data_IF_431853558491
#
_entry.id   IF_431853558491
#
_cell.length_a   1.000
_cell.length_b   1.000
_cell.length_c   1.000
_cell.angle_alpha   90.00
_cell.angle_beta   90.00
_cell.angle_gamma   90.00
#
_symmetry.space_group_name_H-M   'P 1'
#
loop_
_entity.id
_entity.type
_entity.pdbx_description
1 polymer ?
#
# COMPACT_ATOMS: atom_id res chain seq x y z
N UNK A 1 -12.10 -19.09 47.68
CA UNK A 1 -11.05 -19.35 46.44
C UNK A 1 -9.64 -18.79 46.60
N UNK A 2 -8.50 -19.63 46.32
CA UNK A 2 -7.06 -18.99 46.90
C UNK A 2 -6.76 -18.37 46.58
N UNK A 3 -6.38 -17.25 47.35
CA UNK A 3 -5.39 -15.77 46.69
C UNK A 3 -4.35 -16.01 46.15
N UNK A 4 -3.95 -16.51 45.05
CA UNK A 4 -2.85 -16.35 44.34
C UNK A 4 -1.73 -15.55 44.91
N UNK A 5 -0.95 -15.76 45.28
CA UNK A 5 -0.02 -14.86 45.16
C UNK A 5 1.18 -14.84 44.30
N UNK A 6 1.21 -13.88 43.70
CA UNK A 6 2.24 -13.79 42.53
C UNK A 6 3.71 -13.17 43.14
N UNK A 7 4.74 -13.45 42.99
CA UNK A 7 6.13 -12.55 43.16
C UNK A 7 6.81 -11.90 42.07
N UNK A 8 7.12 -10.64 42.13
CA UNK A 8 8.26 -10.29 41.12
C UNK A 8 9.23 -9.43 41.33
N UNK A 9 10.12 -9.52 40.73
CA UNK A 9 11.53 -8.55 41.42
C UNK A 9 12.40 -9.29 41.33
N UNK A 10 13.73 -8.54 41.96
CA UNK A 10 14.90 -9.56 42.17
C UNK A 10 15.32 -8.34 43.65
N UNK A 11 15.53 -9.35 44.54
CA UNK A 11 16.41 -8.31 45.57
C UNK A 11 17.73 -8.71 45.90
N UNK A 12 17.88 -7.86 44.51
CA UNK A 12 19.77 -7.22 44.45
C UNK A 12 20.14 -5.40 44.53
N UNK A 13 19.38 -5.15 45.49
CA UNK A 13 19.76 -3.87 46.17
C UNK A 13 20.17 -3.05 47.52
N UNK A 14 20.46 -2.34 48.13
CA UNK A 14 21.28 -2.59 49.68
C UNK A 14 20.05 -2.65 50.10
N UNK A 15 20.39 -2.94 50.94
CA UNK A 15 19.07 -2.89 52.78
C UNK A 15 19.16 -1.99 53.45
N UNK A 16 20.06 -1.10 53.26
CA UNK A 16 19.69 0.17 53.91
C UNK A 16 19.83 1.36 53.27
N UNK A 17 19.09 1.27 52.03
CA UNK A 17 18.06 2.33 51.24
C UNK A 17 16.62 1.81 50.89
N UNK A 18 16.32 0.55 51.67
CA UNK A 18 15.05 -0.11 51.62
C UNK A 18 14.12 0.60 52.08
N UNK A 19 12.97 1.17 51.12
CA UNK A 19 11.16 1.48 51.13
C UNK A 19 10.79 0.13 50.88
N UNK A 20 9.16 0.28 52.06
CA UNK A 20 8.45 -0.35 51.76
C UNK A 20 6.88 -0.18 51.38
N UNK A 21 6.14 -0.60 50.06
CA UNK A 21 4.55 0.04 49.91
C UNK A 21 4.05 -1.10 50.24
N UNK A 22 2.86 -0.67 50.77
CA UNK A 22 1.91 -1.60 50.76
C UNK A 22 0.72 -0.87 49.86
N UNK A 23 -0.06 -1.54 49.33
CA UNK A 23 -1.40 -0.76 48.19
C UNK A 23 -2.56 -1.48 48.06
N UNK A 24 -3.77 -1.28 48.61
CA UNK A 24 -4.53 -1.81 47.62
C UNK A 24 -5.39 -1.73 46.50
N UNK A 25 -4.74 -2.60 45.55
CA UNK A 25 -5.06 -2.02 44.34
C UNK A 25 -5.14 -3.50 43.75
N UNK A 26 -6.52 -3.84 42.35
CA UNK A 26 -6.58 -4.44 41.21
C UNK A 26 -5.26 -4.25 40.67
N UNK A 27 -4.63 -3.42 40.33
CA UNK A 27 -3.20 -3.12 39.52
C UNK A 27 -2.34 -3.51 39.40
N UNK A 28 -2.27 -4.69 40.47
CA UNK A 28 -0.63 -4.42 40.72
C UNK A 28 0.10 -5.81 39.85
N UNK A 29 -0.41 -6.50 38.64
CA UNK A 29 0.16 -6.71 37.41
C UNK A 29 0.98 -5.66 36.81
N UNK A 30 0.00 -4.60 36.66
CA UNK A 30 0.44 -3.25 35.62
C UNK A 30 1.57 -2.59 36.24
N UNK A 31 1.43 -2.38 37.48
CA UNK A 31 2.07 -1.35 38.75
C UNK A 31 3.81 -2.64 38.54
N UNK A 32 3.64 -4.05 38.70
CA UNK A 32 4.78 -4.42 38.12
C UNK A 32 5.74 -4.54 37.09
N UNK A 33 4.85 -4.32 35.85
CA UNK A 33 5.46 -3.49 34.70
C UNK A 33 6.35 -2.68 34.97
N UNK A 34 5.12 -1.33 35.45
CA UNK A 34 5.96 -0.42 35.31
C UNK A 34 7.49 -0.24 36.24
N UNK A 35 7.02 -0.56 37.06
CA UNK A 35 8.57 -0.83 38.56
C UNK A 35 9.52 -1.36 37.34
N UNK A 36 8.95 -2.68 36.64
CA UNK A 36 10.42 -3.10 35.70
C UNK A 36 10.98 -2.24 34.36
N UNK A 37 10.07 -1.79 34.60
CA UNK A 37 10.17 -0.44 32.93
C UNK A 37 11.01 0.23 33.01
N UNK A 38 10.34 0.98 33.79
CA UNK A 38 11.29 2.30 34.68
C UNK A 38 12.54 2.16 35.29
N UNK A 39 13.21 0.50 35.38
CA UNK A 39 14.26 0.10 35.67
C UNK A 39 14.37 0.47 37.38
N UNK A 40 13.27 0.27 37.96
CA UNK A 40 13.41 0.41 39.90
C UNK A 40 13.87 -0.74 40.30
N UNK A 41 14.81 -0.54 40.82
CA UNK A 41 15.35 -2.21 41.90
C UNK A 41 14.19 -2.39 43.45
N UNK A 42 13.54 -3.39 42.88
CA UNK A 42 12.35 -3.82 43.54
C UNK A 42 12.44 -5.40 43.44
N UNK A 43 11.44 -5.57 44.75
CA UNK A 43 10.62 -7.21 44.70
C UNK A 43 9.46 -7.19 45.95
N UNK A 44 8.84 -7.53 45.27
CA UNK A 44 7.33 -7.62 45.71
C UNK A 44 6.46 -8.96 45.35
N UNK A 45 5.06 -8.55 45.91
CA UNK A 45 4.14 -9.83 45.75
C UNK A 45 3.20 -9.11 45.25
N UNK A 46 1.71 -9.61 44.55
CA UNK A 46 0.39 -8.80 44.66
C UNK A 46 -0.45 -9.97 44.65
N UNK A 47 -1.37 -9.61 44.99
CA UNK A 47 -2.81 -10.85 44.93
C UNK A 47 -3.95 -9.50 43.73
N UNK A 48 -5.04 -10.23 43.57
CA UNK A 48 -5.96 -9.32 42.67
C UNK A 48 -6.64 -8.04 43.53
N UNK A 49 -6.06 -7.95 44.72
CA UNK A 49 -6.63 -6.76 45.66
C UNK A 49 -6.04 -5.92 46.13
N UNK A 50 -4.19 -6.95 46.64
CA UNK A 50 -3.31 -5.78 47.29
C UNK A 50 -1.92 -6.32 46.72
N UNK A 51 -1.46 -5.21 46.77
CA UNK A 51 0.32 -5.20 46.39
C UNK A 51 0.95 -5.20 47.31
N UNK A 52 1.96 -5.52 47.62
CA UNK A 52 3.56 -5.33 48.60
C UNK A 52 4.61 -5.30 48.18
N UNK A 53 5.29 -4.56 48.14
CA UNK A 53 7.14 -4.59 47.57
C UNK A 53 7.63 -3.90 48.28
N UNK A 54 9.14 -3.87 48.04
CA UNK A 54 9.90 -2.99 48.54
C UNK A 54 10.80 -2.47 47.34
N UNK A 55 11.68 -1.07 47.72
CA UNK A 55 12.26 -1.01 46.34
C UNK A 55 13.77 -0.08 47.15
N UNK A 56 14.57 0.39 45.98
CA UNK A 56 15.58 1.41 46.65
C UNK A 56 15.06 2.40 46.54
N UNK A 57 15.09 3.26 47.86
CA UNK A 57 15.31 4.75 48.34
C UNK A 57 15.48 5.58 47.03
N UNK A 58 16.35 5.88 46.36
CA UNK A 58 16.66 6.55 45.56
C UNK A 58 15.64 6.91 44.26
N UNK A 59 14.96 5.66 44.06
CA UNK A 59 14.11 5.85 43.15
C UNK A 59 12.43 6.59 43.54
N UNK A 60 12.56 7.03 45.08
CA UNK A 60 11.59 7.32 45.27
C UNK A 60 10.55 8.04 44.77
N UNK A 61 11.18 9.19 43.96
CA UNK A 61 10.29 9.88 42.92
C UNK A 61 9.40 9.13 41.75
N UNK A 62 10.38 8.63 41.33
CA UNK A 62 9.88 7.59 40.19
C UNK A 62 8.52 6.41 40.78
N UNK A 63 8.66 6.07 42.22
CA UNK A 63 7.57 5.45 42.28
C UNK A 63 6.85 5.80 43.13
N UNK A 64 6.61 6.87 43.68
CA UNK A 64 5.52 8.11 44.08
C UNK A 64 4.69 7.99 42.61
N UNK A 65 5.34 8.96 41.31
CA UNK A 65 4.58 8.81 40.09
C UNK A 65 3.72 7.50 39.59
N UNK A 66 4.51 6.36 40.03
CA UNK A 66 3.62 5.12 39.17
C UNK A 66 2.74 5.23 39.99
N UNK A 67 3.32 4.90 41.54
CA UNK A 67 1.63 4.83 42.47
C UNK A 67 0.61 5.65 42.25
N UNK A 68 0.80 7.03 42.08
CA UNK A 68 -0.22 8.32 42.02
C UNK A 68 -1.41 7.72 40.82
N UNK A 69 -0.05 6.81 39.31
CA UNK A 69 -1.29 7.23 38.23
C UNK A 69 -1.73 5.81 38.65
N UNK A 70 -1.46 4.94 39.35
CA UNK A 70 -2.30 4.15 39.74
C UNK A 70 -3.46 4.27 40.56
N UNK A 71 -3.09 4.97 41.10
CA UNK A 71 -4.65 5.46 42.52
C UNK A 71 -5.22 6.80 41.29
N UNK A 72 -5.26 7.30 40.19
CA UNK A 72 -5.90 7.64 39.84
C UNK A 72 -7.07 7.31 38.79
N UNK A 73 -8.01 8.19 38.49
CA UNK A 73 -8.68 7.26 37.49
C UNK A 73 -9.01 7.87 35.68
N UNK A 74 -7.89 8.92 35.87
CA UNK A 74 -6.91 9.65 34.48
C UNK A 74 -7.31 8.20 33.60
N UNK A 75 -6.46 6.94 33.85
CA UNK A 75 -6.32 6.11 32.92
C UNK A 75 -7.79 5.76 32.43
N UNK A 76 -8.73 5.59 33.17
CA UNK A 76 -9.85 4.89 32.78
C UNK A 76 -10.75 5.71 32.43
N UNK A 77 -10.47 7.28 32.85
CA UNK A 77 -11.10 8.43 31.93
C UNK A 77 -10.35 8.20 30.06
N UNK A 78 -9.13 8.11 29.97
CA UNK A 78 -8.42 8.26 28.98
C UNK A 78 -9.13 7.03 27.86
N UNK A 79 -9.24 5.65 28.68
CA UNK A 79 -9.67 4.07 28.14
C UNK A 79 -11.22 4.69 27.15
N UNK A 80 -11.99 5.07 28.46
CA UNK A 80 -12.83 5.56 27.52
C UNK A 80 -13.45 6.56 26.55
N UNK A 81 -12.73 7.76 26.96
CA UNK A 81 -12.26 8.17 25.15
C UNK A 81 -11.96 7.77 23.99
N UNK A 82 -11.17 6.77 24.46
CA UNK A 82 -10.47 5.85 23.13
C UNK A 82 -11.84 5.24 22.62
N UNK A 83 -12.39 4.26 23.69
CA UNK A 83 -13.67 3.72 23.24
C UNK A 83 -15.18 4.22 22.77
N UNK A 84 -15.09 5.51 23.09
CA UNK A 84 -16.18 6.35 22.32
C UNK A 84 -16.04 6.36 20.57
N UNK A 85 -14.87 6.23 20.29
CA UNK A 85 -14.51 6.54 18.97
C UNK A 85 -14.40 4.66 18.67
N UNK A 86 -14.71 4.46 17.65
CA UNK A 86 -15.29 3.07 17.13
C UNK A 86 -14.44 2.49 16.32
N UNK A 87 -12.85 3.13 15.94
CA UNK A 87 -12.15 2.62 15.22
C UNK A 87 -10.92 2.62 15.64
N UNK A 88 -10.01 2.28 14.54
CA UNK A 88 -8.32 2.29 15.17
C UNK A 88 -7.45 3.33 15.24
N UNK A 89 -8.78 4.73 15.01
CA UNK A 89 -7.78 5.71 14.47
C UNK A 89 -8.18 6.53 15.86
N UNK A 90 -8.88 5.50 16.73
CA UNK A 90 -9.53 6.32 18.49
C UNK A 90 -8.10 6.67 19.43
N UNK A 91 -7.22 5.79 18.89
CA UNK A 91 -6.20 6.19 19.89
C UNK A 91 -5.08 7.80 19.32
N UNK A 92 -6.13 8.57 18.30
CA UNK A 92 -5.15 9.63 18.03
C UNK A 92 -5.81 11.28 18.86
N UNK A 93 -6.85 10.73 19.60
CA UNK A 93 -7.16 11.41 20.79
C UNK A 93 -5.94 12.16 21.51
N UNK A 94 -5.17 10.45 21.39
CA UNK A 94 -3.87 10.92 22.24
C UNK A 94 -2.59 11.73 21.94
N UNK A 95 -2.62 12.07 20.79
CA UNK A 95 -1.51 12.37 19.83
C UNK A 95 -1.06 13.97 20.34
N UNK A 96 -2.16 14.71 21.22
CA UNK A 96 -1.45 15.61 22.06
C UNK A 96 -0.75 15.34 22.92
N UNK A 97 -1.04 14.65 24.09
CA UNK A 97 -0.74 14.02 24.93
C UNK A 97 1.20 13.47 24.58
N UNK A 98 0.86 12.59 23.29
CA UNK A 98 2.31 12.24 22.87
C UNK A 98 2.79 13.38 22.57
N UNK A 99 2.50 14.32 22.04
CA UNK A 99 3.15 15.10 21.52
C UNK A 99 4.02 16.07 22.45
N UNK A 100 3.10 16.49 23.59
CA UNK A 100 3.81 16.92 25.14
C UNK A 100 4.87 15.98 25.36
N UNK A 101 4.44 14.62 25.48
CA UNK A 101 6.16 13.44 25.97
C UNK A 101 7.35 13.72 25.48
N UNK A 102 6.81 13.37 23.82
CA UNK A 102 8.30 13.85 22.73
C UNK A 102 8.79 15.32 22.96
N UNK A 103 8.07 16.14 23.46
CA UNK A 103 8.87 17.63 23.21
C UNK A 103 8.57 17.96 22.02
N UNK A 104 7.41 17.87 20.84
CA UNK A 104 7.09 18.32 19.73
C UNK A 104 5.80 18.73 19.40
N UNK A 105 5.44 19.54 18.32
CA UNK A 105 4.40 20.11 18.42
C UNK A 105 3.40 19.13 17.75
N UNK A 106 2.01 19.20 17.89
CA UNK A 106 1.19 17.86 17.47
C UNK A 106 1.37 18.16 16.04
N UNK A 107 1.45 19.23 14.95
CA UNK A 107 1.38 19.97 13.74
C UNK A 107 2.84 18.82 13.07
N UNK A 108 4.09 18.33 13.90
CA UNK A 108 5.07 17.91 13.33
C UNK A 108 4.54 16.07 13.52
N UNK A 109 3.64 15.63 14.75
CA UNK A 109 3.52 14.24 14.66
C UNK A 109 2.46 14.29 13.57
N UNK A 110 1.59 15.17 13.30
CA UNK A 110 0.12 15.26 12.18
C UNK A 110 0.99 15.15 10.74
N UNK A 111 2.11 15.34 10.62
CA UNK A 111 2.91 15.13 9.26
C UNK A 111 3.45 13.92 9.24
N UNK A 112 3.54 13.42 10.04
CA UNK A 112 3.79 11.83 10.04
C UNK A 112 3.05 10.89 9.19
N UNK A 113 3.26 9.50 8.92
CA UNK A 113 2.32 8.33 8.45
C UNK A 113 1.30 8.01 9.32
N UNK A 114 0.14 8.18 8.88
CA UNK A 114 -0.81 7.39 10.33
C UNK A 114 -0.78 6.43 11.35
N UNK A 115 -0.19 5.37 10.46
CA UNK A 115 0.67 4.02 11.00
C UNK A 115 1.47 4.44 12.35
N UNK A 116 2.45 5.51 12.41
CA UNK A 116 3.46 5.84 12.98
C UNK A 116 2.53 6.95 14.25
N UNK A 117 1.50 7.67 13.69
CA UNK A 117 0.53 7.98 14.90
C UNK A 117 0.23 7.55 15.72
N UNK A 118 -0.15 6.13 15.23
CA UNK A 118 -1.30 5.01 15.81
C UNK A 118 -0.52 4.49 16.90
N UNK A 119 0.67 3.95 16.15
CA UNK A 119 1.71 3.37 17.00
C UNK A 119 2.15 4.00 18.47
N UNK A 120 2.33 5.19 18.03
CA UNK A 120 3.29 6.18 19.22
C UNK A 120 1.94 6.22 20.37
N UNK A 121 0.39 6.46 19.94
CA UNK A 121 -0.28 6.48 20.42
C UNK A 121 -0.88 5.39 21.32
N UNK A 122 -0.73 3.92 20.80
CA UNK A 122 -0.46 2.70 21.63
C UNK A 122 0.18 2.53 22.64
N UNK A 123 1.29 2.89 21.95
CA UNK A 123 2.59 2.75 22.81
C UNK A 123 2.60 3.73 24.16
N UNK A 124 2.20 4.63 23.76
CA UNK A 124 1.92 5.28 25.33
C UNK A 124 0.86 4.68 26.32
N UNK A 125 -0.50 3.85 25.94
CA UNK A 125 -1.15 3.82 26.76
C UNK A 125 -0.79 2.60 27.44
N UNK A 126 0.14 1.68 26.68
CA UNK A 126 0.80 0.74 27.63
C UNK A 126 1.79 1.18 28.22
N UNK A 127 2.16 2.30 28.73
CA UNK A 127 3.75 2.95 29.80
C UNK A 127 2.92 3.29 30.34
N UNK A 128 1.65 4.02 30.68
CA UNK A 128 0.72 4.87 31.21
C UNK A 128 1.14 4.93 32.80
N UNK A 129 1.48 3.86 33.20
CA UNK A 129 1.74 3.55 34.47
C UNK A 129 2.91 4.08 34.92
N UNK A 130 4.27 4.27 34.19
CA UNK A 130 5.08 4.36 34.02
C UNK A 130 5.51 5.52 34.40
N UNK A 131 7.03 5.70 35.14
CA UNK A 131 7.46 7.29 35.53
C UNK A 131 7.22 8.18 33.85
N UNK A 132 7.23 9.71 34.21
CA UNK A 132 7.49 10.67 32.63
C UNK A 132 8.81 10.15 32.24
N UNK A 133 10.08 10.28 32.79
CA UNK A 133 11.20 10.03 32.07
C UNK A 133 11.33 8.47 31.29
N UNK A 134 10.54 7.74 32.17
CA UNK A 134 10.34 6.25 31.35
C UNK A 134 9.81 5.85 29.42
N UNK A 135 8.57 7.08 29.48
CA UNK A 135 7.32 6.83 29.36
C UNK A 135 8.34 8.36 27.82
N UNK A 136 9.11 9.18 28.44
CA UNK A 136 9.65 10.14 26.83
C UNK A 136 10.53 9.06 26.57
N UNK A 137 11.38 8.43 27.14
CA UNK A 137 12.07 7.73 26.44
C UNK A 137 12.15 6.73 25.61
N UNK A 138 10.91 5.83 25.79
CA UNK A 138 10.33 4.61 25.27
C UNK A 138 9.39 5.35 23.87
N UNK A 139 9.11 6.38 24.08
CA UNK A 139 8.41 7.21 23.25
C UNK A 139 9.25 7.62 21.91
N UNK A 140 10.68 8.40 22.52
CA UNK A 140 11.89 8.75 21.53
C UNK A 140 12.17 7.80 21.06
N UNK A 141 12.54 6.87 21.53
CA UNK A 141 13.00 5.43 20.95
C UNK A 141 12.51 4.96 19.66
N UNK A 142 11.05 4.78 20.41
CA UNK A 142 9.90 4.51 18.92
C UNK A 142 9.90 5.61 17.93
N UNK A 143 10.02 6.67 17.89
CA UNK A 143 9.91 7.77 16.68
C UNK A 143 10.80 7.97 16.22
N UNK A 144 12.03 7.71 16.70
CA UNK A 144 13.48 7.67 15.95
C UNK A 144 13.71 6.61 15.43
N UNK A 145 13.52 5.65 15.53
CA UNK A 145 13.96 4.42 15.12
C UNK A 145 13.35 4.42 13.53
N UNK A 146 11.89 4.99 13.81
CA UNK A 146 11.10 4.92 12.55
C UNK A 146 11.65 6.06 11.56
N UNK A 147 12.27 7.25 12.18
CA UNK A 147 12.72 8.56 11.12
C UNK A 147 14.02 7.64 10.94
N UNK A 148 14.81 6.90 11.34
CA UNK A 148 16.24 6.12 10.59
C UNK A 148 15.40 5.38 9.87
N UNK A 149 14.34 4.47 9.47
CA UNK A 149 13.97 3.42 8.74
C UNK A 149 13.71 4.51 7.24
N UNK A 150 12.57 5.67 7.48
CA UNK A 150 12.44 6.50 6.74
C UNK A 150 13.79 6.72 5.42
N UNK A 151 14.53 7.00 6.37
CA UNK A 151 15.99 7.65 5.87
C UNK A 151 16.71 6.88 4.65
N UNK A 152 16.66 4.94 5.52
CA UNK A 152 17.07 4.56 4.75
C UNK A 152 15.81 3.78 3.60
N UNK A 153 15.29 3.97 3.61
CA UNK A 153 14.38 4.02 2.67
C UNK A 153 14.33 5.06 1.49
N UNK A 154 13.95 6.22 2.23
CA UNK A 154 14.77 7.36 0.71
C UNK A 154 16.04 7.29 -0.03
N UNK A 155 16.93 6.92 1.15
CA UNK A 155 18.53 6.51 0.49
C UNK A 155 18.14 5.45 -0.42
N UNK A 156 18.02 4.26 -0.34
CA UNK A 156 17.35 2.87 -1.54
C UNK A 156 17.00 3.39 -2.19
N UNK A 157 15.21 4.27 -2.52
CA UNK A 157 14.80 4.39 -3.54
C UNK A 157 16.24 5.94 -4.47
N UNK A 158 16.82 6.56 -3.56
CA UNK A 158 18.07 6.67 -4.67
C UNK A 158 18.70 6.40 -5.41
N UNK A 159 19.60 5.23 -4.66
CA UNK A 159 20.77 4.79 -4.98
C UNK A 159 19.84 3.74 -6.12
N UNK A 160 18.44 3.13 -5.88
CA UNK A 160 17.75 2.69 -7.21
C UNK A 160 17.58 3.74 -8.50
N UNK A 161 17.00 4.83 -8.18
CA UNK A 161 17.69 5.45 -9.10
C UNK A 161 18.51 5.62 -10.21
N UNK A 162 19.42 6.01 -9.04
CA UNK A 162 20.79 6.46 -9.73
C UNK A 162 21.51 5.01 -10.21
N UNK A 163 21.31 3.57 -9.97
CA UNK A 163 21.39 3.11 -10.84
C UNK A 163 20.68 2.61 -12.07
N UNK A 164 19.50 3.12 -12.05
CA UNK A 164 18.19 2.53 -13.24
C UNK A 164 19.17 4.11 -14.36
N UNK A 165 19.81 4.93 -13.96
CA UNK A 165 19.75 6.36 -14.43
C UNK A 165 21.39 6.52 -15.05
N UNK A 166 22.12 5.40 -15.32
CA UNK A 166 23.38 5.21 -16.29
C UNK A 166 23.19 5.17 -17.35
N UNK A 167 24.29 5.98 -17.79
CA UNK A 167 24.99 6.60 -19.53
C UNK A 167 24.41 4.82 -20.13
N UNK A 168 24.68 3.94 -20.10
CA UNK A 168 24.74 2.41 -20.32
C UNK A 168 23.02 2.23 -20.39
N UNK A 169 22.12 2.47 -19.29
CA UNK A 169 21.11 2.54 -19.75
C UNK A 169 20.02 3.39 -20.33
N UNK A 170 20.48 4.87 -20.03
CA UNK A 170 20.25 5.36 -21.19
C UNK A 170 20.95 5.45 -22.68
N UNK A 171 21.53 5.10 -22.55
CA UNK A 171 21.63 4.53 -23.87
C UNK A 171 20.95 3.22 -24.99
N UNK A 172 21.07 2.12 -23.74
CA UNK A 172 19.85 0.97 -24.26
C UNK A 172 18.32 1.73 -24.76
N UNK A 173 17.99 2.35 -23.56
CA UNK A 173 16.74 2.90 -24.15
C UNK A 173 16.27 3.64 -25.03
N UNK A 174 17.26 4.62 -25.47
CA UNK A 174 17.40 5.65 -26.50
C UNK A 174 17.49 4.68 -27.74
N UNK A 175 18.60 3.70 -27.85
CA UNK A 175 18.05 2.46 -28.54
C UNK A 175 17.19 1.93 -28.93
N UNK A 176 16.53 1.49 -28.26
CA UNK A 176 15.37 0.58 -28.25
C UNK A 176 13.83 1.61 -28.82
N UNK A 177 14.54 3.26 -28.30
CA UNK A 177 13.33 3.81 -29.21
C UNK A 177 13.35 4.30 -30.00
N UNK A 178 14.38 4.47 -30.43
CA UNK A 178 15.31 4.77 -32.18
C UNK A 178 14.45 3.88 -33.32
N UNK A 179 15.14 2.50 -32.84
CA UNK A 179 14.58 1.08 -32.85
C UNK A 179 12.88 1.00 -33.68
N UNK A 180 12.33 1.48 -32.21
CA UNK A 180 10.90 1.47 -32.72
C UNK A 180 10.10 2.67 -33.18
N UNK A 181 10.85 3.62 -33.72
CA UNK A 181 10.39 4.27 -34.39
C UNK A 181 11.30 4.17 -36.03
N UNK A 182 11.70 3.50 -36.19
CA UNK A 182 12.71 2.85 -37.25
C UNK A 182 11.69 1.53 -38.02
N UNK A 183 11.05 0.78 -37.09
CA UNK A 183 9.93 -0.04 -37.25
C UNK A 183 8.80 0.13 -37.55
N UNK A 184 7.77 1.35 -37.00
CA UNK A 184 6.92 2.32 -36.99
C UNK A 184 7.21 2.72 -38.93
N UNK A 185 7.98 3.57 -38.91
CA UNK A 185 7.94 4.09 -40.64
C UNK A 185 8.21 3.03 -41.33
N UNK A 186 8.94 2.23 -41.32
CA UNK A 186 8.97 1.00 -42.33
C UNK A 186 7.91 0.41 -42.44
N UNK A 187 6.62 0.18 -41.16
CA UNK A 187 5.76 -0.44 -41.41
C UNK A 187 4.35 0.38 -42.44
N UNK A 188 5.26 1.93 -42.06
CA UNK A 188 3.98 2.56 -42.61
C UNK A 188 4.67 2.49 -44.39
N UNK A 189 5.59 2.30 -44.60
CA UNK A 189 6.04 1.75 -45.82
C UNK A 189 5.54 0.56 -46.59
N UNK A 190 5.37 -0.01 -45.55
CA UNK A 190 5.11 -1.26 -46.08
C UNK A 190 3.59 -1.29 -46.32
N UNK A 191 3.25 -0.53 -45.55
CA UNK A 191 1.55 -0.87 -45.62
C UNK A 191 1.18 0.39 -46.95
N UNK A 192 1.67 1.32 -47.28
CA UNK A 192 1.53 2.22 -48.33
C UNK A 192 1.63 1.13 -49.82
N UNK A 193 3.33 0.62 -49.95
CA UNK A 193 3.57 -0.31 -50.84
C UNK A 193 2.48 -1.29 -51.13
N UNK A 194 2.03 -2.30 -50.41
CA UNK A 194 0.82 -3.16 -50.25
C UNK A 194 -0.52 -2.48 -51.04
N UNK A 195 -0.66 -1.17 -50.31
CA UNK A 195 -1.76 -0.49 -50.99
C UNK A 195 -1.62 -0.14 -52.67
N UNK A 196 -0.44 -0.40 -52.55
CA UNK A 196 -0.71 0.20 -54.03
C UNK A 196 -0.73 -0.70 -55.31
N UNK A 197 0.02 -1.60 -54.27
CA UNK A 197 0.08 -3.31 -55.23
C UNK A 197 -1.55 -3.53 -55.26
N UNK A 198 -2.45 -4.05 -53.98
CA UNK A 198 -3.81 -4.29 -54.27
C UNK A 198 -3.88 -2.98 -54.96
N UNK A 199 -4.10 -1.68 -55.41
CA UNK A 199 -4.50 -0.71 -56.38
C UNK A 199 -4.26 -1.13 -57.95
N UNK A 200 -3.16 -1.67 -58.37
CA UNK A 200 -2.98 -2.23 -59.52
C UNK A 200 -3.59 -3.52 -59.80
N UNK A 201 -3.67 -4.54 -58.62
CA UNK A 201 -4.42 -5.92 -58.59
C UNK A 201 -5.98 -5.68 -59.24
N UNK A 202 -6.47 -4.83 -58.82
CA UNK A 202 -7.77 -4.08 -58.55
C UNK A 202 -8.41 -3.80 -59.79
N UNK A 203 -7.75 -2.82 -60.61
CA UNK A 203 -7.46 -2.37 -62.11
C UNK A 203 -7.63 -3.44 -62.72
N UNK A 204 -6.40 -4.29 -62.93
CA UNK A 204 -6.68 -5.32 -63.59
C UNK A 204 -7.76 -7.12 -63.35
N UNK A 205 -8.13 -6.87 -62.41
CA UNK A 205 -9.07 -7.74 -62.25
C UNK A 205 -10.65 -7.47 -62.91
N UNK A 206 -10.60 -5.75 -62.65
CA UNK A 206 -11.33 -5.06 -63.48
C UNK A 206 -11.90 -4.99 -64.97
N UNK A 207 -10.75 -4.76 -65.40
CA UNK A 207 -9.99 -5.19 -66.82
C UNK A 207 -10.40 -6.55 -67.50
N UNK A 208 -9.93 -7.55 -67.04
CA UNK A 208 -10.08 -9.02 -67.05
C UNK A 208 -12.00 -9.07 -66.75
N UNK A 209 -12.40 -9.01 -65.76
CA UNK A 209 -13.50 -8.82 -65.75
C UNK A 209 -14.54 -8.32 -66.76
N UNK A 210 -14.19 -6.85 -67.00
CA UNK A 210 -14.83 -6.28 -68.38
C UNK A 210 -14.51 -6.84 -69.44
N UNK A 211 -13.81 -7.13 -69.83
CA UNK A 211 -13.27 -8.38 -70.59
C UNK A 211 -13.96 -9.67 -70.87
N UNK A 212 -14.10 -10.18 -69.96
CA UNK A 212 -15.27 -11.97 -69.98
C UNK A 212 -16.65 -11.33 -70.44
N UNK A 213 -16.51 -10.38 -69.41
CA UNK A 213 -18.32 -9.64 -69.95
C UNK A 213 -18.92 -9.18 -71.13
N UNK A 214 -17.75 -9.00 -71.97
CA UNK A 214 -17.92 -8.47 -73.30
C UNK A 214 -17.71 -9.31 -73.72
N UNK A 215 -17.22 -10.77 -74.63
CA UNK A 215 -16.80 -11.59 -74.42
C UNK A 215 -18.41 -12.81 -74.38
N UNK A 216 -18.70 -12.86 -73.26
CA UNK A 216 -20.04 -13.64 -73.13
C UNK A 216 -21.37 -12.74 -73.84
N UNK A 217 -21.40 -11.22 -73.68
CA UNK A 217 -22.43 -10.67 -74.65
C UNK A 217 -22.06 -11.16 -75.81
N UNK A 218 -20.89 -10.82 -76.58
CA UNK A 218 -20.58 -11.34 -78.03
C UNK A 218 -21.02 -12.38 -78.44
N UNK A 219 -20.95 -13.39 -77.97
CA UNK A 219 -22.07 -14.87 -77.87
C UNK A 219 -22.76 -14.80 -77.93
N UNK A 220 -23.66 -14.18 -76.95
CA UNK A 220 -25.41 -13.87 -76.68
C UNK A 220 -25.65 -13.69 -77.85
N UNK A 221 -25.17 -12.32 -78.53
CA UNK A 221 -25.51 -11.63 -79.71
C UNK A 221 -25.74 -12.85 -80.53
N UNK A 222 -24.07 -13.23 -80.72
CA UNK A 222 -24.18 -14.23 -81.80
C UNK A 222 -25.40 -15.07 -82.25
N UNK A 223 -25.38 -16.06 -80.84
CA UNK A 223 -26.41 -17.35 -80.75
C UNK A 223 -27.76 -16.67 -81.15
N UNK A 224 -28.20 -15.34 -80.82
CA UNK A 224 -29.85 -14.61 -81.03
C UNK A 224 -29.55 -13.94 -82.22
N UNK A 225 -28.45 -13.73 -83.20
CA UNK A 225 -28.66 -13.77 -84.75
C UNK A 225 -28.83 -15.36 -85.15
N UNK A 226 -27.97 -16.21 -84.64
CA UNK A 226 -28.23 -17.31 -85.18
C UNK A 226 -29.67 -18.05 -85.20
N UNK A 227 -30.17 -17.55 -84.12
CA UNK A 227 -31.45 -18.10 -84.04
C UNK A 227 -32.80 -17.09 -84.40
N UNK A 228 -32.64 -16.06 -84.92
CA UNK A 228 -33.46 -15.20 -85.25
C UNK A 228 -33.13 -15.42 -86.93
N UNK A 229 -31.98 -15.93 -87.48
CA UNK A 229 -31.91 -15.95 -88.83
C UNK A 229 -32.59 -17.24 -89.19
N UNK A 230 -32.39 -18.87 -87.85
CA UNK A 230 -33.23 -19.53 -88.26
C UNK A 230 -34.72 -19.79 -87.88
N UNK A 231 -35.38 -18.51 -87.33
CA UNK A 231 -36.91 -18.14 -87.36
C UNK A 231 -37.25 -17.34 -88.97
N UNK A 232 -36.67 -16.42 -88.59
CA UNK A 232 -36.84 -15.87 -90.32
C UNK A 232 -36.68 -17.07 -91.27
N UNK A 233 -35.81 -18.29 -92.02
CA UNK A 233 -35.64 -19.12 -92.52
C UNK A 233 -37.10 -20.11 -92.39
N UNK A 234 -37.41 -20.39 -91.21
CA UNK A 234 -38.96 -21.01 -90.73
C UNK A 234 -40.13 -20.21 -91.05
N UNK A 235 -40.23 -19.17 -90.76
CA UNK A 235 -41.28 -18.21 -91.32
C UNK A 235 -41.19 -18.15 -92.72
N UNK A 236 -40.05 -17.86 -93.19
CA UNK A 236 -39.83 -18.02 -94.55
C UNK A 236 -40.76 -19.04 -95.69
N UNK A 237 -39.99 -20.27 -95.09
CA UNK A 237 -39.77 -21.41 -95.46
C UNK A 237 -41.70 -21.99 -95.00
N UNK A 238 -42.39 -21.64 -94.06
CA UNK A 238 -43.76 -21.31 -93.75
C UNK A 238 -44.62 -20.24 -94.78
N UNK A 239 -44.30 -19.35 -95.11
CA UNK A 239 -44.95 -18.49 -96.14
C UNK A 239 -44.89 -19.47 -97.48
N UNK A 240 -43.73 -19.82 -97.96
CA UNK A 240 -43.13 -20.58 -99.41
C UNK A 240 -44.69 -21.99 -99.43
N UNK A 241 -44.50 -22.99 -98.50
CA UNK A 241 -45.08 -23.83 -98.55
C UNK A 241 -46.97 -23.71 -97.64
N UNK A 242 -47.14 -22.63 -97.03
CA UNK A 242 -48.34 -22.78 -96.91
C UNK A 242 -49.57 -21.66 -98.04
N UNK A 243 -49.33 -22.12 -99.00
CA UNK A 243 -50.10 -21.50 -100.23
C UNK A 243 -50.16 -22.99 -101.32
#
# INVERSE_FOLDING_TARGET
MSDHIFSFGEDNFPKDSREYVTLDTDKGKLLAIALKTSGVPHIGTFTDKQMRFSYDADYKDTVDEIVKKASSDEFEEMLREIKTHKDDSSYLVLLPSVAHYLNVTEGTLRNRPNELQVQLCRMFTRLWYCDTPTIQRELTRAYTANRQTERDLEEAKEREVQQNNTPEKRETVCFADTQHRQNVLKGDEDHRDKADLADKEEVRTGLISREVIRRQAEMIRRKQAVKDKLTAEKTERERKFGQ
#
